data_IF_263033028241
#
_entry.id   IF_263033028241
#
_cell.length_a   1.000
_cell.length_b   1.000
_cell.length_c   1.000
_cell.angle_alpha   90.00
_cell.angle_beta   90.00
_cell.angle_gamma   90.00
#
_symmetry.space_group_name_H-M   'P 1'
#
loop_
_entity.id
_entity.type
_entity.pdbx_description
1 polymer ?
#
# COMPACT_ATOMS: atom_id res chain seq x y z
N UNK A 1 38.43 -1.70 -10.07
CA UNK A 1 36.80 -1.66 -9.50
C UNK A 1 36.18 -0.41 -8.89
N UNK A 2 35.60 -0.15 -9.67
CA UNK A 2 34.86 1.47 -9.15
C UNK A 2 33.71 0.95 -8.17
N UNK A 3 32.97 -0.01 -8.51
CA UNK A 3 31.57 -0.49 -7.76
C UNK A 3 31.98 -0.79 -6.24
N UNK A 4 32.96 -0.71 -5.46
CA UNK A 4 33.01 -1.22 -4.14
C UNK A 4 32.99 0.38 -3.33
N UNK A 5 33.02 1.11 -4.26
CA UNK A 5 33.39 2.57 -2.80
C UNK A 5 32.05 3.28 -2.48
N UNK A 6 30.53 2.57 -2.94
CA UNK A 6 29.34 3.16 -2.42
C UNK A 6 28.99 2.31 -1.24
N UNK A 7 29.08 2.64 0.24
CA UNK A 7 28.84 1.89 1.37
C UNK A 7 27.79 2.65 1.97
N UNK A 8 26.53 1.77 1.29
CA UNK A 8 25.42 2.11 1.78
C UNK A 8 25.35 1.71 3.38
N UNK A 9 24.95 2.75 4.68
CA UNK A 9 24.88 2.54 5.81
C UNK A 9 23.60 1.97 6.42
N UNK A 10 22.58 2.54 5.73
CA UNK A 10 21.09 2.40 5.94
C UNK A 10 20.25 2.90 5.30
N UNK A 11 19.55 2.01 5.14
CA UNK A 11 18.34 2.98 4.67
C UNK A 11 16.78 2.40 5.47
N UNK A 12 16.23 3.70 5.83
CA UNK A 12 14.99 3.72 6.53
C UNK A 12 13.92 4.32 5.79
N UNK A 13 12.79 3.36 5.64
CA UNK A 13 11.46 4.03 5.00
C UNK A 13 10.65 4.92 6.28
N UNK A 14 10.24 6.17 6.15
CA UNK A 14 9.13 6.76 7.04
C UNK A 14 7.71 6.21 6.51
N UNK A 15 7.13 5.72 7.15
CA UNK A 15 5.74 5.93 6.76
C UNK A 15 5.01 7.46 7.05
N UNK A 16 4.63 7.62 5.85
CA UNK A 16 3.92 8.80 5.52
C UNK A 16 2.19 8.56 5.56
N UNK A 17 1.33 9.09 6.23
CA UNK A 17 -0.02 9.12 5.73
C UNK A 17 -0.32 9.69 4.41
N UNK A 18 -1.30 8.73 4.09
CA UNK A 18 -1.92 8.67 2.29
C UNK A 18 -3.88 8.67 2.68
N UNK A 19 -3.98 8.82 1.30
CA UNK A 19 -5.38 9.15 1.11
C UNK A 19 -6.43 8.23 0.61
N UNK A 20 -7.29 7.66 0.53
CA UNK A 20 -8.11 6.78 -0.54
C UNK A 20 -9.16 6.67 -0.39
N UNK A 21 -10.07 7.05 -1.91
CA UNK A 21 -11.60 7.13 -2.28
C UNK A 21 -11.95 6.13 -3.08
N UNK A 22 -13.27 5.08 -2.58
CA UNK A 22 -13.86 4.31 -2.88
C UNK A 22 -14.66 3.68 -2.99
N UNK A 23 -15.21 3.07 -3.80
CA UNK A 23 -16.94 2.54 -4.07
C UNK A 23 -17.45 1.03 -3.86
N UNK A 24 -17.98 1.24 -2.64
CA UNK A 24 -18.21 -0.06 -2.42
C UNK A 24 -19.49 -0.80 -3.20
N UNK A 25 -19.59 -2.04 -3.12
CA UNK A 25 -19.85 -2.46 -3.73
C UNK A 25 -20.10 -3.98 -2.76
N UNK A 26 -21.44 -4.73 -2.62
CA UNK A 26 -21.82 -5.54 -1.49
C UNK A 26 -22.37 -6.44 -2.33
N UNK A 27 -21.78 -8.10 -2.61
CA UNK A 27 -23.07 -9.12 -3.08
C UNK A 27 -23.04 -10.38 -1.68
N UNK A 28 -24.12 -10.44 -1.43
CA UNK A 28 -24.67 -11.58 -0.22
C UNK A 28 -24.68 -12.41 -0.70
N UNK A 29 -23.36 -13.49 -0.27
CA UNK A 29 -23.14 -15.21 -0.94
C UNK A 29 -24.37 -15.54 0.41
N UNK A 30 -25.67 -16.04 0.00
CA UNK A 30 -26.02 -17.14 -0.06
C UNK A 30 -26.75 -16.96 1.44
N UNK A 31 -25.78 -16.57 2.33
CA UNK A 31 -26.24 -16.12 3.74
C UNK A 31 -26.14 -14.89 4.28
N UNK A 32 -26.93 -14.34 5.45
CA UNK A 32 -26.69 -12.79 5.52
C UNK A 32 -25.53 -12.33 6.26
N UNK A 33 -24.45 -13.88 6.76
CA UNK A 33 -23.56 -13.52 7.29
C UNK A 33 -22.26 -13.51 6.64
N UNK A 34 -22.25 -13.97 5.51
CA UNK A 34 -21.11 -13.96 4.50
C UNK A 34 -21.27 -12.78 3.65
N UNK A 35 -20.62 -11.84 2.62
CA UNK A 35 -20.89 -11.16 2.17
C UNK A 35 -19.31 -10.84 1.40
N UNK A 36 -19.41 -11.19 -0.34
CA UNK A 36 -18.48 -10.42 -1.13
C UNK A 36 -18.55 -9.08 -0.91
N UNK A 37 -17.26 -8.07 -0.77
CA UNK A 37 -16.99 -7.07 -1.01
C UNK A 37 -15.90 -6.60 -1.98
N UNK A 38 -16.48 -5.60 -2.94
CA UNK A 38 -15.65 -5.41 -3.87
C UNK A 38 -15.59 -3.60 -3.90
N UNK A 39 -14.34 -3.16 -3.82
CA UNK A 39 -14.00 -1.94 -3.17
C UNK A 39 -13.25 -1.23 -4.24
N UNK A 40 -13.36 -0.83 -5.56
CA UNK A 40 -12.61 0.27 -6.59
C UNK A 40 -11.97 1.03 -5.57
N UNK A 41 -10.59 1.35 -5.78
CA UNK A 41 -10.08 2.48 -4.56
C UNK A 41 -9.34 3.10 -5.59
N UNK A 42 -9.27 4.57 -4.66
CA UNK A 42 -7.75 5.33 -5.75
C UNK A 42 -7.09 5.79 -4.48
N UNK A 43 -6.08 5.69 -4.71
CA UNK A 43 -5.33 5.50 -3.23
C UNK A 43 -4.77 6.40 -3.61
N UNK A 44 -3.87 7.62 -2.61
CA UNK A 44 -2.54 8.63 -2.98
C UNK A 44 -1.36 8.18 -1.82
N UNK A 45 -0.63 8.16 -2.05
CA UNK A 45 0.86 7.64 -1.00
C UNK A 45 2.10 8.19 -1.14
N UNK A 46 2.65 8.58 -0.43
CA UNK A 46 3.78 9.18 -0.48
C UNK A 46 4.83 8.31 0.52
N UNK A 47 6.12 7.99 0.11
CA UNK A 47 7.23 6.58 0.57
C UNK A 47 8.33 8.21 0.90
N UNK A 48 8.55 8.16 1.67
CA UNK A 48 9.92 9.15 2.21
C UNK A 48 11.18 8.03 2.32
N UNK A 49 12.38 7.96 1.18
CA UNK A 49 12.96 6.93 1.40
C UNK A 49 14.53 7.71 2.45
N UNK A 50 15.16 7.32 3.44
CA UNK A 50 15.84 8.02 3.96
C UNK A 50 17.27 7.19 3.56
N UNK A 51 18.16 7.26 3.16
CA UNK A 51 19.74 7.20 2.52
C UNK A 51 20.58 7.63 3.39
N UNK A 52 21.53 6.24 4.02
CA UNK A 52 22.80 6.91 4.93
C UNK A 52 23.86 6.32 4.08
N UNK A 53 24.53 7.11 3.83
CA UNK A 53 26.30 7.29 3.11
C UNK A 53 27.17 7.53 3.43
N UNK A 54 28.22 7.23 3.34
CA UNK A 54 29.75 7.37 3.84
C UNK A 54 30.26 8.17 2.67
N UNK A 55 29.64 8.53 1.47
CA UNK A 55 30.14 8.77 0.61
C UNK A 55 29.35 10.27 0.48
N UNK A 56 29.92 11.73 0.17
CA UNK A 56 29.51 12.95 0.39
C UNK A 56 29.45 13.38 -0.89
N UNK A 57 29.80 12.99 -1.77
CA UNK A 57 30.01 13.19 -3.20
C UNK A 57 28.56 13.10 -3.83
N UNK A 58 27.68 11.93 -3.83
CA UNK A 58 26.28 11.98 -3.79
C UNK A 58 25.40 12.68 -3.48
N UNK A 59 25.42 12.70 -2.07
CA UNK A 59 25.00 13.30 -0.62
C UNK A 59 25.17 14.24 0.15
N UNK A 60 24.69 15.25 0.51
CA UNK A 60 25.19 16.58 0.73
C UNK A 60 25.01 15.93 2.27
N UNK A 61 26.53 15.95 3.45
CA UNK A 61 26.21 15.11 4.00
C UNK A 61 26.24 13.92 4.49
N UNK A 62 26.66 13.39 3.62
CA UNK A 62 26.27 11.45 4.09
C UNK A 62 24.66 10.87 3.84
N UNK A 63 23.73 11.89 3.50
CA UNK A 63 22.09 11.68 4.15
C UNK A 63 21.28 12.39 2.53
N UNK A 64 21.06 11.09 2.02
CA UNK A 64 19.70 11.33 1.28
C UNK A 64 18.49 11.32 1.38
N UNK A 65 17.45 12.22 1.20
CA UNK A 65 15.96 12.02 0.99
C UNK A 65 15.46 11.78 -0.37
N UNK A 66 15.06 11.01 -0.81
CA UNK A 66 14.04 10.30 -2.05
C UNK A 66 12.22 10.49 -1.63
N UNK A 67 12.08 11.43 -2.16
CA UNK A 67 10.27 11.14 -1.94
C UNK A 67 9.62 10.59 -3.09
N UNK A 68 8.90 9.69 -2.90
CA UNK A 68 7.79 8.62 -3.65
C UNK A 68 6.74 8.82 -3.41
N UNK A 69 6.07 9.72 -4.94
CA UNK A 69 4.89 9.98 -4.61
C UNK A 69 4.03 8.85 -5.83
N UNK A 70 3.18 8.13 -5.06
CA UNK A 70 2.40 7.71 -5.66
C UNK A 70 0.88 7.42 -5.73
N UNK A 71 0.45 7.12 -7.04
CA UNK A 71 -1.01 7.25 -7.40
C UNK A 71 -1.38 5.71 -7.89
N UNK A 72 -2.29 4.97 -7.02
CA UNK A 72 -2.65 3.91 -6.74
C UNK A 72 -4.05 3.81 -7.65
N UNK A 73 -4.56 2.58 -8.02
CA UNK A 73 -5.84 2.37 -8.69
C UNK A 73 -5.58 0.89 -7.68
N UNK A 74 -6.15 0.52 -6.44
CA UNK A 74 -6.62 -0.70 -5.91
C UNK A 74 -8.22 -1.65 -6.51
N UNK A 75 -8.12 -2.63 -6.62
CA UNK A 75 -9.16 -3.71 -6.30
C UNK A 75 -9.76 -4.74 -5.40
N UNK A 76 -9.57 -4.14 -4.18
CA UNK A 76 -9.91 -5.37 -3.07
C UNK A 76 -10.90 -6.06 -3.12
N UNK A 77 -10.56 -7.20 -3.22
CA UNK A 77 -12.00 -8.35 -3.30
C UNK A 77 -11.98 -8.91 -1.80
N UNK A 78 -12.87 -8.76 -1.18
CA UNK A 78 -12.78 -9.07 0.38
C UNK A 78 -14.36 -9.98 0.50
N UNK A 79 -13.78 -10.91 1.52
CA UNK A 79 -15.03 -11.88 2.30
C UNK A 79 -15.24 -11.12 3.45
N UNK A 80 -16.75 -10.86 3.71
CA UNK A 80 -16.38 -10.09 5.12
C UNK A 80 -17.87 -11.16 5.57
N UNK A 81 -17.18 -11.29 6.94
CA UNK A 81 -18.28 -12.47 7.94
C UNK A 81 -18.10 -11.00 9.26
N UNK A 82 -19.60 -11.45 9.09
CA UNK A 82 -20.47 -10.98 10.05
C UNK A 82 -21.37 -11.45 10.99
N UNK A 83 -21.45 -10.78 12.27
CA UNK A 83 -22.35 -11.01 13.65
C UNK A 83 -23.34 -11.01 13.03
N UNK A 84 -24.27 -11.39 13.66
CA UNK A 84 -26.12 -11.29 13.83
C UNK A 84 -26.28 -9.91 14.17
N UNK A 85 -26.90 -8.78 13.85
CA UNK A 85 -27.08 -7.68 14.40
C UNK A 85 -27.43 -7.45 15.94
N UNK A 86 -27.00 -7.00 16.37
CA UNK A 86 -27.33 -6.58 18.12
C UNK A 86 -27.60 -4.65 17.78
N UNK A 87 -28.99 -4.79 18.47
CA UNK A 87 -29.17 -3.39 18.55
C UNK A 87 -29.05 -2.76 17.14
N UNK A 88 -28.67 -1.51 16.86
CA UNK A 88 -27.65 -0.80 16.27
C UNK A 88 -26.39 -1.11 15.68
N UNK A 89 -25.95 -2.04 15.72
CA UNK A 89 -24.36 -2.24 15.40
C UNK A 89 -24.40 -3.90 15.07
N UNK A 90 -23.23 -4.15 14.25
CA UNK A 90 -22.66 -5.86 13.47
C UNK A 90 -21.50 -4.91 13.44
N UNK A 91 -20.75 -6.01 14.17
CA UNK A 91 -19.30 -6.37 14.17
C UNK A 91 -19.09 -7.57 12.60
N UNK A 92 -17.71 -7.21 11.62
CA UNK A 92 -17.65 -7.86 10.97
C UNK A 92 -15.69 -8.08 10.87
N UNK A 93 -15.18 -9.19 10.46
CA UNK A 93 -14.09 -9.66 9.92
C UNK A 93 -13.80 -9.46 8.62
N UNK A 94 -12.79 -9.38 7.68
CA UNK A 94 -12.52 -8.92 6.73
C UNK A 94 -11.31 -10.14 6.06
N UNK A 95 -11.41 -10.48 5.14
CA UNK A 95 -9.68 -11.15 4.78
C UNK A 95 -9.99 -11.41 3.04
N UNK A 96 -9.37 -11.21 2.38
CA UNK A 96 -8.86 -11.34 1.02
C UNK A 96 -7.76 -11.02 0.46
N UNK A 97 -7.61 -10.35 -0.83
CA UNK A 97 -6.87 -10.06 -1.42
C UNK A 97 -7.21 -9.07 -2.48
N UNK A 98 -6.10 -8.11 -2.58
CA UNK A 98 -6.51 -7.10 -3.53
C UNK A 98 -4.90 -6.69 -4.76
N UNK A 99 -5.47 -6.09 -5.84
CA UNK A 99 -4.17 -6.08 -7.00
C UNK A 99 -4.67 -4.30 -7.01
N UNK A 100 -3.29 -4.21 -7.10
CA UNK A 100 -2.96 -2.46 -7.24
C UNK A 100 -1.80 -2.10 -8.26
N UNK A 101 -2.69 -1.22 -8.94
CA UNK A 101 -1.67 -0.67 -10.37
C UNK A 101 -1.35 0.67 -9.93
N UNK A 102 0.39 0.32 -9.62
CA UNK A 102 0.65 1.93 -9.80
C UNK A 102 0.75 2.97 -10.81
N UNK A 103 -0.26 4.20 -10.91
CA UNK A 103 -0.14 4.58 -12.49
C UNK A 103 0.75 5.80 -12.60
N UNK A 104 1.77 6.11 -11.52
CA UNK A 104 3.04 6.77 -11.39
C UNK A 104 4.23 6.29 -11.38
N UNK A 105 4.11 4.78 -11.76
CA UNK A 105 5.32 3.93 -11.93
C UNK A 105 6.42 4.25 -13.28
N UNK A 106 7.50 4.35 -12.43
CA UNK A 106 8.33 4.67 -14.00
C UNK A 106 9.30 3.04 -14.17
N UNK A 107 8.74 1.95 -14.10
CA UNK A 107 9.38 0.59 -14.19
C UNK A 107 9.62 0.74 -15.30
N UNK A 108 9.31 1.39 -16.44
CA UNK A 108 9.52 1.17 -18.34
C UNK A 108 10.56 2.43 -18.49
N UNK A 109 10.91 3.53 -17.82
CA UNK A 109 12.12 4.24 -17.28
C UNK A 109 13.57 4.34 -17.53
N UNK A 110 13.98 4.68 -18.73
CA UNK A 110 15.58 4.43 -18.74
C UNK A 110 15.91 5.41 -17.31
N UNK A 111 17.16 5.03 -16.33
CA UNK A 111 17.45 5.65 -15.61
C UNK A 111 19.19 5.93 -16.35
N UNK A 112 19.55 7.73 -15.80
CA UNK A 112 20.49 8.34 -16.13
C UNK A 112 21.09 8.07 -14.85
N UNK A 113 22.59 7.99 -15.34
CA UNK A 113 23.49 8.18 -13.87
C UNK A 113 23.84 8.75 -13.00
N UNK A 114 23.44 9.80 -13.60
CA UNK A 114 23.36 11.30 -12.69
C UNK A 114 21.88 11.36 -11.89
N UNK A 115 20.77 10.55 -12.41
CA UNK A 115 19.56 10.84 -11.40
C UNK A 115 19.40 9.45 -11.32
N UNK A 116 19.66 8.65 -10.41
CA UNK A 116 19.05 7.18 -10.46
C UNK A 116 18.25 7.24 -9.09
N UNK A 117 17.10 6.51 -9.91
CA UNK A 117 15.52 6.28 -8.78
C UNK A 117 15.34 4.89 -8.57
N UNK A 118 14.42 4.56 -7.54
CA UNK A 118 13.97 3.10 -7.27
C UNK A 118 12.73 2.90 -8.13
N UNK A 119 13.26 1.76 -8.68
CA UNK A 119 12.07 1.37 -9.79
C UNK A 119 11.25 0.04 -8.90
N UNK A 120 9.69 0.31 -8.86
CA UNK A 120 8.51 -0.22 -8.49
C UNK A 120 7.75 -0.85 -9.21
N UNK A 121 7.60 -1.92 -8.80
CA UNK A 121 6.57 -3.04 -9.98
C UNK A 121 5.51 -2.01 -10.36
N UNK A 122 4.95 -1.55 -11.20
CA UNK A 122 3.68 -0.87 -11.59
C UNK A 122 2.35 -2.13 -11.49
N UNK A 123 2.38 -3.17 -10.96
CA UNK A 123 1.51 -4.20 -10.72
C UNK A 123 1.41 -4.66 -9.35
N UNK A 124 0.97 -4.78 -8.43
CA UNK A 124 1.34 -5.29 -7.15
C UNK A 124 0.03 -5.98 -6.21
N UNK A 125 0.18 -7.80 -5.55
CA UNK A 125 -0.85 -7.95 -5.27
C UNK A 125 -0.52 -8.62 -3.92
N UNK A 126 -1.39 -8.35 -3.08
CA UNK A 126 -1.47 -8.08 -1.37
C UNK A 126 -2.75 -9.09 -1.01
N UNK A 127 -1.83 -9.44 0.16
CA UNK A 127 -3.05 -10.43 1.43
C UNK A 127 -3.76 -9.26 1.97
N UNK A 128 -4.68 -9.02 2.52
CA UNK A 128 -5.35 -8.01 3.36
C UNK A 128 -6.29 -8.89 4.23
N UNK A 129 -6.45 -8.47 5.59
CA UNK A 129 -6.82 -8.99 6.68
C UNK A 129 -7.58 -7.78 7.78
N UNK A 130 -8.89 -7.90 8.27
CA UNK A 130 -9.17 -6.83 8.86
C UNK A 130 -10.76 -7.05 9.68
N UNK A 131 -11.06 -5.75 10.06
CA UNK A 131 -12.24 -6.20 11.11
C UNK A 131 -12.79 -4.75 11.41
N UNK A 132 -14.37 -4.70 11.60
CA UNK A 132 -14.77 -3.44 11.60
C UNK A 132 -16.17 -3.45 12.06
N UNK A 133 -16.48 -2.29 12.26
CA UNK A 133 -17.92 -2.47 12.92
C UNK A 133 -18.75 -1.26 11.83
N UNK A 134 -20.33 -1.92 11.82
CA UNK A 134 -21.26 -0.86 11.52
C UNK A 134 -22.76 -0.34 12.26
N UNK A 135 -22.80 0.52 12.48
CA UNK A 135 -23.84 1.58 12.95
C UNK A 135 -25.16 1.87 11.64
N UNK A 136 -25.90 1.57 12.63
CA UNK A 136 -27.31 1.01 11.38
C UNK A 136 -27.77 2.60 11.97
N UNK A 137 -28.32 3.73 11.50
CA UNK A 137 -29.14 4.86 11.53
C UNK A 137 -30.09 4.26 10.48
N UNK A 138 -31.35 5.30 11.05
CA UNK A 138 -32.59 5.33 9.73
C UNK A 138 -32.35 5.13 8.53
N UNK A 139 -31.60 6.27 7.74
CA UNK A 139 -31.32 6.28 6.88
C UNK A 139 -29.91 5.73 5.86
N UNK A 140 -29.68 5.33 7.07
CA UNK A 140 -27.99 5.24 6.79
C UNK A 140 -26.99 4.00 7.56
N UNK A 141 -25.94 3.38 6.91
CA UNK A 141 -25.28 2.65 7.65
C UNK A 141 -24.06 3.46 7.61
N UNK A 142 -23.04 3.58 8.86
CA UNK A 142 -21.62 3.76 9.15
C UNK A 142 -21.19 3.11 9.55
N UNK A 143 -19.86 3.04 8.59
CA UNK A 143 -18.41 1.58 8.97
C UNK A 143 -17.41 2.48 9.57
N UNK A 144 -17.03 2.02 10.50
CA UNK A 144 -15.59 2.09 10.95
C UNK A 144 -14.73 1.03 10.69
N UNK A 145 -13.67 0.99 10.21
CA UNK A 145 -12.96 -0.65 9.33
C UNK A 145 -11.42 -0.12 9.70
N UNK A 146 -10.61 -0.90 9.86
CA UNK A 146 -9.59 -1.40 9.80
C UNK A 146 -9.00 -2.27 9.13
N UNK A 147 -8.07 -2.03 8.05
CA UNK A 147 -7.55 -3.60 7.61
C UNK A 147 -5.74 -3.19 7.57
N UNK A 148 -5.08 -4.59 7.61
CA UNK A 148 -4.03 -4.67 7.49
C UNK A 148 -3.87 -5.53 6.48
N UNK A 149 -2.74 -4.77 5.08
CA UNK A 149 -2.39 -5.07 3.70
C UNK A 149 -1.00 -5.59 3.65
N UNK A 150 -0.69 -6.74 3.25
CA UNK A 150 0.63 -7.27 3.01
C UNK A 150 0.93 -7.96 1.51
N UNK A 151 1.78 -7.08 1.08
CA UNK A 151 2.42 -7.69 -0.68
C UNK A 151 2.84 -9.25 -0.66
N UNK A 152 2.52 -9.81 -1.62
CA UNK A 152 2.84 -11.47 -1.77
C UNK A 152 4.16 -11.42 -2.16
N UNK A 153 4.67 -10.17 -3.40
CA UNK A 153 5.96 -10.32 -3.76
C UNK A 153 6.56 -9.04 -3.94
N UNK A 154 7.88 -8.74 -4.12
CA UNK A 154 8.88 -8.04 -3.85
C UNK A 154 8.65 -7.28 -5.00
N UNK A 155 8.03 -5.82 -4.61
CA UNK A 155 7.60 -4.63 -5.81
C UNK A 155 8.77 -4.05 -5.85
N UNK A 156 9.78 -4.41 -5.50
CA UNK A 156 11.12 -3.76 -6.16
C UNK A 156 11.70 -4.18 -7.49
N UNK A 157 12.26 -3.42 -8.56
CA UNK A 157 12.94 -3.87 -9.84
C UNK A 157 14.56 -3.60 -9.54
N UNK A 158 15.21 -5.02 -9.04
CA UNK A 158 16.83 -4.64 -9.48
C UNK A 158 17.28 -3.84 -10.10
N UNK A 159 17.37 -2.91 -10.79
CA UNK A 159 18.60 -2.50 -11.11
C UNK A 159 19.96 -2.47 -10.55
N UNK A 160 21.10 -2.45 -11.88
CA UNK A 160 22.58 -2.02 -11.67
C UNK A 160 22.83 -0.36 -11.15
N UNK A 161 22.42 -0.39 -10.22
CA UNK A 161 22.65 0.83 -9.85
C UNK A 161 22.99 1.42 -8.17
N UNK A 162 23.99 2.36 -7.97
CA UNK A 162 24.28 2.44 -6.69
C UNK A 162 23.66 2.54 -5.89
N UNK A 163 22.31 3.23 -5.99
CA UNK A 163 21.20 3.35 -5.04
C UNK A 163 20.25 1.87 -5.34
N UNK A 164 20.43 1.02 -6.32
CA UNK A 164 19.53 -0.04 -6.05
C UNK A 164 19.89 -1.59 -5.80
N UNK A 165 21.54 -1.58 -6.21
CA UNK A 165 22.42 -2.56 -5.57
C UNK A 165 22.43 -3.32 -4.06
N UNK A 166 22.15 -2.21 -2.77
CA UNK A 166 21.83 -2.93 -1.53
C UNK A 166 20.23 -3.29 -1.09
N UNK A 167 19.51 -3.11 -2.05
CA UNK A 167 17.79 -3.25 -1.70
C UNK A 167 17.81 -5.14 -2.34
N UNK A 168 17.37 -5.62 -1.21
CA UNK A 168 17.26 -7.15 -1.99
C UNK A 168 15.64 -7.23 -2.26
N UNK A 169 15.02 -7.32 -1.33
CA UNK A 169 13.65 -7.09 -1.37
C UNK A 169 12.75 -5.78 -0.42
N UNK A 170 11.46 -5.48 -1.28
CA UNK A 170 10.86 -4.40 -1.04
C UNK A 170 9.29 -4.57 -0.89
N UNK A 171 8.76 -5.33 0.54
CA UNK A 171 7.19 -5.78 0.27
C UNK A 171 6.49 -4.44 0.97
N UNK A 172 5.83 -4.50 0.39
CA UNK A 172 4.29 -3.50 0.71
C UNK A 172 3.96 -3.53 1.88
N UNK A 173 3.61 -3.19 2.56
CA UNK A 173 2.80 -3.40 4.16
C UNK A 173 2.26 -1.59 4.24
N UNK A 174 1.16 -2.19 4.63
CA UNK A 174 0.20 -0.52 4.72
C UNK A 174 -1.23 -1.11 5.86
N UNK A 175 -1.42 -0.16 6.74
CA UNK A 175 -2.34 0.12 7.45
C UNK A 175 -3.63 1.02 7.07
N UNK A 176 -4.84 0.56 6.82
CA UNK A 176 -5.95 1.69 6.18
C UNK A 176 -6.82 1.38 7.29
N UNK A 177 -7.07 2.54 7.81
CA UNK A 177 -8.44 3.27 8.25
C UNK A 177 -9.67 3.79 7.46
N UNK A 178 -10.51 2.91 7.75
CA UNK A 178 -11.80 3.30 6.69
C UNK A 178 -12.86 4.02 6.97
N UNK A 179 -13.53 5.16 6.37
CA UNK A 179 -14.91 5.57 7.14
C UNK A 179 -15.86 5.34 5.69
N UNK A 180 -17.05 4.01 5.83
CA UNK A 180 -17.88 3.58 5.25
C UNK A 180 -19.46 3.94 5.40
N UNK A 181 -19.73 4.83 4.28
CA UNK A 181 -21.09 5.26 4.37
C UNK A 181 -21.94 4.24 3.07
N UNK A 182 -23.15 3.91 3.75
CA UNK A 182 -23.85 2.66 2.93
C UNK A 182 -25.38 3.39 3.11
N UNK A 183 -26.03 4.08 2.08
CA UNK A 183 -27.64 4.24 1.97
C UNK A 183 -28.00 2.82 1.47
#
# INVERSE_FOLDING_TARGET
DAYNKYQLLSLTNDAQPGGQLGILTTIKLGTPTIRFRFIPTLSFQERVLNYQSLDTIWFQNGKGEQRVNSTNLEFPMMLQFRTKRYNNFTAYSLFGMQYSIDLQSQQDASQNFYDPFVKIKKNDWQGQIGAGIEFFAPYFKFGLELKYSHGFKSSFIQDYTPVANPIDQLYNRAWYFSLIFEG
#
